data_IF_058680928755
#
_entry.id   IF_058680928755
#
_cell.length_a   1.000
_cell.length_b   1.000
_cell.length_c   1.000
_cell.angle_alpha   90.00
_cell.angle_beta   90.00
_cell.angle_gamma   90.00
#
_symmetry.space_group_name_H-M   'P 1'
#
loop_
_entity.id
_entity.type
_entity.pdbx_description
1 polymer ?
#
# COMPACT_ATOMS: atom_id res chain seq x y z
N UNK A 1 33.62 -7.66 -4.27
CA UNK A 1 32.82 -6.60 -4.32
C UNK A 1 31.25 -6.59 -3.60
N UNK A 2 31.27 -6.33 -2.88
CA UNK A 2 30.07 -6.15 -2.01
C UNK A 2 30.25 -4.83 -0.78
N UNK A 3 29.40 -3.69 -1.29
CA UNK A 3 29.44 -2.25 -0.09
C UNK A 3 28.37 -2.48 1.07
N UNK A 4 29.28 -2.75 2.04
CA UNK A 4 27.95 -1.90 3.26
C UNK A 4 28.21 -0.83 3.60
N UNK A 5 26.75 -0.41 3.08
CA UNK A 5 26.25 1.19 3.31
C UNK A 5 25.40 1.07 4.99
N UNK A 6 26.56 1.95 5.68
CA UNK A 6 25.41 2.17 6.86
C UNK A 6 24.79 3.31 6.99
N UNK A 7 23.83 3.31 7.15
CA UNK A 7 22.45 4.64 7.54
C UNK A 7 22.14 5.19 8.50
N UNK A 8 22.83 6.57 8.09
CA UNK A 8 22.73 7.69 8.87
C UNK A 8 21.45 7.58 9.09
N UNK A 9 20.68 8.09 10.28
CA UNK A 9 19.81 8.85 10.40
C UNK A 9 19.49 10.13 11.06
N UNK A 10 19.42 11.19 10.35
CA UNK A 10 19.52 12.77 10.05
C UNK A 10 19.08 13.48 12.02
N UNK A 11 19.87 14.50 11.86
CA UNK A 11 19.58 14.77 13.01
C UNK A 11 18.57 15.56 13.20
N UNK A 12 17.24 15.67 12.12
CA UNK A 12 15.82 16.53 12.09
C UNK A 12 15.12 15.55 12.21
N UNK A 13 14.88 14.08 12.64
CA UNK A 13 14.29 13.44 12.68
C UNK A 13 14.39 13.40 14.21
N UNK A 14 15.37 13.76 15.18
CA UNK A 14 15.56 13.85 16.61
C UNK A 14 14.16 15.10 16.92
N UNK A 15 14.95 16.07 16.70
CA UNK A 15 14.32 17.49 16.70
C UNK A 15 12.76 16.98 16.63
N UNK A 16 12.02 16.55 15.87
CA UNK A 16 10.56 16.12 15.63
C UNK A 16 9.94 15.39 17.10
N UNK A 17 11.08 14.65 17.75
CA UNK A 17 10.08 13.77 18.78
C UNK A 17 9.94 14.80 19.81
N UNK A 18 10.83 15.94 20.51
CA UNK A 18 11.02 16.20 21.28
C UNK A 18 9.70 17.72 21.10
N UNK A 19 9.24 18.10 19.62
CA UNK A 19 8.00 18.61 20.23
C UNK A 19 6.75 18.46 20.34
N UNK A 20 6.57 17.13 20.49
CA UNK A 20 5.24 16.53 20.99
C UNK A 20 4.68 17.09 22.48
N UNK A 21 5.70 17.12 23.20
CA UNK A 21 5.63 17.14 24.40
C UNK A 21 5.17 18.39 24.93
N UNK A 22 4.06 19.41 24.94
CA UNK A 22 3.67 20.25 25.71
C UNK A 22 2.97 20.10 26.56
N UNK A 23 3.25 20.26 27.99
CA UNK A 23 2.32 19.91 29.13
C UNK A 23 2.13 21.54 29.61
N UNK A 24 0.93 21.72 29.19
CA UNK A 24 0.10 22.60 30.24
C UNK A 24 0.37 22.15 31.53
N UNK A 25 0.50 22.27 32.71
CA UNK A 25 0.34 22.66 34.28
C UNK A 25 -0.81 21.94 34.50
N UNK A 26 -0.70 21.22 35.65
CA UNK A 26 -1.12 20.90 37.03
C UNK A 26 0.11 20.33 37.97
N UNK A 27 -0.07 21.21 39.30
CA UNK A 27 0.32 21.65 40.26
C UNK A 27 -0.27 20.38 40.96
N UNK A 28 0.63 19.38 41.71
CA UNK A 28 0.57 18.73 42.74
C UNK A 28 1.42 17.77 43.04
N UNK A 29 2.65 18.39 44.43
CA UNK A 29 3.51 17.60 45.01
C UNK A 29 4.29 16.08 44.42
N UNK A 30 5.03 15.76 43.89
CA UNK A 30 5.72 14.92 43.64
C UNK A 30 7.27 15.09 44.23
N UNK A 31 7.47 14.59 45.91
CA UNK A 31 8.38 14.28 46.17
C UNK A 31 9.26 13.10 45.55
N UNK A 32 10.36 14.06 44.62
CA UNK A 32 11.72 13.71 44.12
C UNK A 32 12.84 13.32 45.14
N UNK A 33 12.52 12.82 46.69
CA UNK A 33 13.27 12.38 46.81
C UNK A 33 13.63 10.84 46.51
N UNK A 34 15.07 10.88 46.17
CA UNK A 34 15.78 9.39 46.09
C UNK A 34 17.15 9.82 45.05
N UNK A 35 17.70 10.17 44.15
CA UNK A 35 18.58 9.94 43.40
C UNK A 35 19.80 10.84 43.47
N UNK A 36 20.39 11.52 44.56
CA UNK A 36 21.32 12.44 44.59
C UNK A 36 21.91 12.02 46.24
N UNK A 37 22.88 11.79 46.46
CA UNK A 37 23.71 11.52 47.95
C UNK A 37 23.57 12.77 48.48
N UNK A 38 23.81 12.66 50.12
CA UNK A 38 22.79 13.79 50.90
C UNK A 38 24.33 14.53 50.58
N UNK A 39 25.32 14.75 50.01
CA UNK A 39 26.10 15.67 50.24
C UNK A 39 26.18 16.49 48.88
N UNK A 40 25.42 15.79 48.12
CA UNK A 40 25.42 16.92 47.02
C UNK A 40 23.65 17.81 47.22
N UNK A 41 22.76 17.94 47.97
CA UNK A 41 21.74 18.33 48.23
C UNK A 41 21.89 19.37 49.41
N UNK A 42 23.31 19.38 49.93
CA UNK A 42 23.44 20.31 51.04
C UNK A 42 24.20 21.31 50.52
N UNK A 43 25.03 21.16 49.04
CA UNK A 43 25.91 22.26 48.45
C UNK A 43 24.85 22.94 47.82
N UNK A 44 23.89 22.12 47.10
CA UNK A 44 23.17 22.85 46.24
C UNK A 44 22.37 23.76 47.13
N UNK A 45 22.14 22.87 48.26
CA UNK A 45 20.49 24.07 49.36
C UNK A 45 21.10 24.90 49.90
N UNK A 46 22.42 25.12 50.22
CA UNK A 46 23.58 25.82 50.57
C UNK A 46 23.34 27.38 49.48
N UNK A 47 23.60 26.95 48.44
CA UNK A 47 24.19 27.90 47.58
C UNK A 47 22.36 28.82 47.20
N UNK A 48 21.34 28.01 46.96
CA UNK A 48 20.07 28.05 46.45
C UNK A 48 19.46 28.87 47.95
N UNK A 49 20.23 28.82 49.37
CA UNK A 49 19.47 29.35 50.16
C UNK A 49 19.99 30.85 50.53
N UNK A 50 21.39 30.68 50.03
CA UNK A 50 22.44 31.83 49.53
C UNK A 50 22.19 33.06 48.66
N UNK A 51 21.49 32.52 47.34
CA UNK A 51 20.94 33.06 46.35
C UNK A 51 19.84 33.61 46.97
N UNK A 52 18.59 32.91 47.21
CA UNK A 52 17.32 33.68 47.59
C UNK A 52 17.33 34.37 49.07
N UNK A 53 18.60 34.39 50.22
CA UNK A 53 18.33 35.32 51.00
C UNK A 53 19.49 36.84 50.43
N UNK A 54 20.20 36.73 49.43
CA UNK A 54 20.50 37.70 48.27
C UNK A 54 19.63 38.49 47.99
N UNK A 55 18.90 37.47 47.21
CA UNK A 55 17.20 38.17 46.76
C UNK A 55 16.53 38.69 47.37
N UNK A 56 16.57 38.53 49.26
CA UNK A 56 15.67 39.04 49.91
C UNK A 56 15.97 40.32 50.65
N UNK A 57 17.19 40.75 50.29
CA UNK A 57 18.57 41.98 51.01
C UNK A 57 17.85 43.18 50.25
N UNK A 58 18.33 42.67 48.95
CA UNK A 58 17.59 44.35 47.96
C UNK A 58 17.00 44.17 47.34
N UNK A 59 15.57 44.67 47.08
CA UNK A 59 14.70 44.91 46.81
C UNK A 59 15.02 45.05 45.15
N UNK A 60 15.11 44.02 43.86
CA UNK A 60 15.26 44.61 42.94
C UNK A 60 14.13 43.44 42.57
N UNK A 61 12.82 44.35 42.18
CA UNK A 61 12.01 43.05 41.22
C UNK A 61 12.09 42.53 39.96
N UNK A 62 13.07 41.31 39.88
CA UNK A 62 13.09 40.84 38.77
C UNK A 62 11.51 40.34 38.19
N UNK A 63 11.45 40.31 36.80
CA UNK A 63 9.61 39.77 36.22
C UNK A 63 9.73 38.24 36.15
N UNK A 64 8.63 37.68 36.42
CA UNK A 64 8.39 36.07 36.78
C UNK A 64 8.75 35.33 35.52
N UNK A 65 8.89 36.18 34.67
CA UNK A 65 9.48 35.29 33.34
C UNK A 65 11.03 35.17 33.03
N UNK A 66 12.14 36.17 33.93
CA UNK A 66 13.26 36.19 34.05
C UNK A 66 13.75 35.02 34.48
N UNK A 67 12.98 35.02 35.84
CA UNK A 67 12.59 34.22 36.97
C UNK A 67 12.99 32.44 36.35
N UNK A 68 11.86 32.42 35.15
CA UNK A 68 11.68 31.38 34.53
C UNK A 68 13.33 30.57 34.07
N UNK A 69 13.67 31.74 33.09
CA UNK A 69 14.35 31.33 31.92
C UNK A 69 15.54 31.25 32.76
N UNK A 70 16.26 31.57 33.85
CA UNK A 70 17.35 31.52 34.91
C UNK A 70 17.33 29.92 35.16
N UNK A 71 16.31 29.59 35.49
CA UNK A 71 15.66 28.30 35.97
C UNK A 71 15.90 27.09 35.19
N UNK A 72 15.15 27.37 33.89
CA UNK A 72 15.67 26.55 33.06
C UNK A 72 16.88 26.41 32.62
N UNK A 73 17.85 27.18 32.53
CA UNK A 73 19.19 27.55 31.79
C UNK A 73 20.05 26.58 33.43
N UNK A 74 19.87 26.76 34.36
CA UNK A 74 20.25 26.57 35.42
C UNK A 74 20.20 24.47 35.42
N UNK A 75 18.82 23.99 35.26
CA UNK A 75 18.23 22.87 34.93
C UNK A 75 18.77 22.18 33.51
N UNK A 76 19.34 22.78 32.86
CA UNK A 76 19.79 22.31 31.26
C UNK A 76 21.36 21.85 31.65
N UNK A 77 22.22 22.93 32.46
CA UNK A 77 23.52 22.95 32.82
C UNK A 77 23.63 21.70 34.15
N UNK A 78 22.71 21.15 34.70
CA UNK A 78 22.87 20.51 35.86
C UNK A 78 22.64 19.04 35.32
N UNK A 79 21.58 19.13 33.99
CA UNK A 79 21.36 17.48 33.10
C UNK A 79 22.62 17.45 32.10
N UNK A 80 23.53 18.29 31.92
CA UNK A 80 24.29 18.18 30.88
C UNK A 80 25.50 17.64 31.37
N UNK A 81 25.72 18.20 33.09
CA UNK A 81 27.22 17.15 33.95
C UNK A 81 26.75 15.85 34.02
N UNK A 82 25.48 15.78 34.67
CA UNK A 82 24.83 14.34 34.64
C UNK A 82 25.50 13.28 33.13
N UNK A 83 24.75 13.94 32.18
CA UNK A 83 24.93 13.09 31.01
C UNK A 83 26.70 13.01 30.39
N UNK A 84 27.42 14.00 30.59
CA UNK A 84 29.06 14.28 30.76
C UNK A 84 29.91 12.82 31.36
N UNK A 85 29.45 12.45 33.02
CA UNK A 85 29.54 11.64 33.57
C UNK A 85 29.11 10.48 33.35
N UNK A 86 27.96 9.83 33.11
CA UNK A 86 27.42 8.68 32.39
C UNK A 86 28.31 8.35 31.55
N UNK A 87 28.80 9.08 30.44
CA UNK A 87 29.86 8.85 29.05
C UNK A 87 30.85 8.26 29.35
N UNK A 88 31.29 9.09 30.43
CA UNK A 88 32.81 8.61 31.36
C UNK A 88 32.92 7.23 31.92
N UNK A 89 32.18 6.92 32.20
CA UNK A 89 31.53 5.53 32.48
C UNK A 89 31.23 4.83 31.94
N UNK A 90 31.10 5.19 30.88
CA UNK A 90 30.36 3.74 29.41
C UNK A 90 31.88 3.83 28.60
N UNK A 91 32.89 4.94 28.51
CA UNK A 91 34.45 4.64 27.78
C UNK A 91 35.22 3.86 28.56
N UNK A 92 34.78 3.29 29.87
CA UNK A 92 36.13 2.62 30.60
C UNK A 92 35.70 1.08 31.17
N UNK A 93 34.76 0.62 30.08
CA UNK A 93 34.79 -0.49 30.33
C UNK A 93 34.78 -1.45 28.53
N UNK A 94 35.88 -2.00 28.65
CA UNK A 94 36.15 -2.93 27.70
C UNK A 94 35.40 -4.70 28.01
N UNK A 95 34.92 -4.98 26.99
CA UNK A 95 34.02 -6.32 27.35
C UNK A 95 34.25 -6.64 25.74
N UNK A 96 35.47 -7.57 25.31
CA UNK A 96 35.82 -8.64 24.23
C UNK A 96 34.56 -9.64 23.61
N UNK A 97 33.81 -9.63 22.76
CA UNK A 97 32.99 -10.14 22.52
C UNK A 97 33.68 -11.58 21.08
N UNK A 98 33.74 -12.87 21.74
CA UNK A 98 33.73 -14.17 20.88
C UNK A 98 32.58 -14.38 20.36
N UNK A 99 32.30 -14.76 18.64
CA UNK A 99 30.98 -15.66 18.26
C UNK A 99 31.41 -16.99 17.88
N UNK A 100 30.13 -17.40 18.17
CA UNK A 100 30.50 -19.16 17.63
C UNK A 100 29.19 -19.68 17.41
N UNK A 101 28.14 -20.70 16.51
CA UNK A 101 27.52 -20.52 15.36
C UNK A 101 26.43 -21.25 16.02
N UNK A 102 26.17 -20.71 17.17
CA UNK A 102 24.61 -21.84 17.49
C UNK A 102 23.57 -20.59 18.63
N UNK A 103 23.88 -19.40 18.53
CA UNK A 103 23.16 -17.99 18.93
C UNK A 103 23.59 -18.24 20.18
N UNK A 104 22.92 -16.71 20.71
CA UNK A 104 23.12 -16.40 21.64
C UNK A 104 22.81 -16.86 23.22
N UNK A 105 23.44 -17.66 23.57
CA UNK A 105 23.25 -17.72 25.40
C UNK A 105 23.97 -16.89 26.36
N UNK A 106 23.55 -16.31 27.15
CA UNK A 106 23.88 -15.19 28.52
C UNK A 106 23.67 -15.96 29.50
N UNK A 107 25.10 -16.22 30.24
CA UNK A 107 24.88 -16.52 31.55
C UNK A 107 25.07 -15.12 31.98
N UNK A 108 24.39 -14.72 33.15
CA UNK A 108 24.14 -14.22 34.37
C UNK A 108 25.58 -14.16 34.83
N UNK A 109 26.66 -13.28 35.26
CA UNK A 109 27.54 -13.63 36.03
C UNK A 109 27.27 -12.47 36.86
N UNK A 110 27.72 -12.88 38.63
CA UNK A 110 27.95 -12.48 39.80
C UNK A 110 29.21 -11.92 40.31
N UNK A 111 29.23 -10.91 40.21
CA UNK A 111 30.46 -10.03 40.96
C UNK A 111 30.28 -8.98 41.90
N UNK A 112 30.40 -9.09 42.81
CA UNK A 112 30.36 -8.26 44.11
C UNK A 112 31.29 -6.83 43.96
N UNK A 113 30.47 -5.64 42.98
CA UNK A 113 30.54 -4.29 42.85
C UNK A 113 30.67 -3.13 44.15
N UNK A 114 31.96 -2.52 44.24
CA UNK A 114 32.10 -0.95 44.43
C UNK A 114 31.50 -0.31 43.53
N UNK A 115 30.41 0.83 43.60
CA UNK A 115 30.23 1.61 43.18
C UNK A 115 28.35 2.28 44.29
N UNK A 116 28.22 3.44 43.74
CA UNK A 116 26.99 3.63 43.90
C UNK A 116 25.63 2.74 44.52
N UNK A 117 24.98 2.78 45.45
CA UNK A 117 23.74 1.92 45.30
C UNK A 117 22.78 2.00 44.55
N UNK A 118 22.89 0.58 44.29
CA UNK A 118 21.68 -0.07 43.64
C UNK A 118 20.42 0.07 43.67
N UNK A 119 19.89 0.54 42.97
CA UNK A 119 18.37 0.78 43.51
C UNK A 119 17.43 -0.11 42.35
N UNK A 120 16.79 -0.88 43.05
CA UNK A 120 15.80 -1.96 42.58
C UNK A 120 14.46 -1.00 41.44
N UNK A 121 14.27 -1.40 40.08
CA UNK A 121 13.62 -0.52 39.20
C UNK A 121 11.48 -1.23 39.72
N UNK A 122 11.69 -2.08 40.42
CA UNK A 122 10.10 -2.19 40.54
C UNK A 122 9.73 -1.58 42.33
N UNK A 123 10.88 -1.62 42.84
CA UNK A 123 10.35 -0.54 43.96
C UNK A 123 11.18 0.38 45.33
N UNK A 124 12.06 0.83 44.04
CA UNK A 124 13.02 1.85 44.38
C UNK A 124 14.11 1.63 45.74
N UNK A 125 13.97 0.92 45.92
CA UNK A 125 14.61 0.75 47.36
C UNK A 125 16.06 -0.01 46.84
N UNK A 126 17.00 0.24 47.62
CA UNK A 126 18.78 -0.24 47.40
C UNK A 126 18.56 -2.04 47.51
N UNK A 127 19.70 -2.31 46.40
CA UNK A 127 19.96 -3.90 46.42
C UNK A 127 21.53 -3.74 47.31
N UNK A 128 21.25 -4.52 48.50
CA UNK A 128 22.39 -4.82 48.99
C UNK A 128 23.22 -6.50 48.92
N UNK A 129 22.32 -7.48 47.98
CA UNK A 129 22.71 -8.65 48.03
C UNK A 129 22.79 -9.37 45.98
N UNK A 130 21.82 -9.82 46.40
CA UNK A 130 22.02 -10.57 44.68
C UNK A 130 20.93 -9.74 43.87
N UNK A 131 20.82 -9.27 42.70
CA UNK A 131 20.58 -8.40 41.83
C UNK A 131 20.43 -9.25 40.71
N UNK A 132 19.51 -8.69 39.71
CA UNK A 132 19.07 -9.15 38.56
C UNK A 132 19.18 -7.88 37.77
N UNK A 133 19.87 -7.90 36.63
CA UNK A 133 20.14 -6.85 36.19
C UNK A 133 19.77 -7.15 34.25
N UNK A 134 19.10 -6.35 33.84
CA UNK A 134 18.80 -6.30 32.45
C UNK A 134 19.64 -5.02 31.87
N UNK A 135 19.16 -4.95 30.29
CA UNK A 135 19.78 -4.11 29.71
C UNK A 135 19.82 -2.78 30.37
N UNK A 136 18.53 -2.19 30.61
CA UNK A 136 18.03 -0.76 30.80
C UNK A 136 18.21 -0.86 32.67
N UNK A 137 17.95 -1.67 33.28
CA UNK A 137 17.48 -1.58 34.94
C UNK A 137 18.06 -2.50 35.71
N UNK A 138 17.93 -2.37 37.03
CA UNK A 138 18.56 -3.37 37.87
C UNK A 138 17.18 -3.57 39.07
N UNK A 139 16.98 -4.85 39.63
CA UNK A 139 15.97 -5.41 39.61
C UNK A 139 16.37 -6.56 40.94
N UNK A 140 15.79 -6.69 42.24
CA UNK A 140 15.79 -7.68 43.11
C UNK A 140 15.30 -8.82 42.72
N UNK A 141 15.74 -10.55 42.83
CA UNK A 141 15.34 -11.09 42.54
C UNK A 141 13.68 -11.35 42.72
N UNK A 142 13.11 -11.17 43.86
CA UNK A 142 11.93 -11.11 44.12
C UNK A 142 11.02 -9.93 43.04
N UNK A 143 11.64 -8.90 43.10
CA UNK A 143 10.32 -7.96 41.68
C UNK A 143 10.94 -8.15 40.22
N UNK A 144 11.91 -9.29 40.19
CA UNK A 144 12.16 -10.02 39.00
C UNK A 144 10.90 -10.64 38.10
N UNK A 145 9.40 -10.24 37.85
CA UNK A 145 8.44 -11.22 38.24
C UNK A 145 7.55 -10.23 36.91
N UNK A 146 6.38 -10.89 36.45
CA UNK A 146 5.83 -10.79 35.04
C UNK A 146 4.63 -9.78 35.71
N UNK A 147 4.65 -8.21 35.20
CA UNK A 147 3.56 -7.66 35.99
C UNK A 147 2.44 -7.78 35.79
N UNK A 148 1.58 -8.71 34.77
CA UNK A 148 0.77 -9.18 34.23
C UNK A 148 0.15 -10.80 35.52
N UNK A 149 1.25 -11.53 35.52
CA UNK A 149 1.15 -12.95 36.13
C UNK A 149 1.51 -13.17 36.84
N UNK A 150 2.54 -12.43 37.71
CA UNK A 150 3.30 -12.63 38.95
C UNK A 150 4.15 -13.94 38.96
N UNK A 151 4.65 -14.09 37.34
CA UNK A 151 5.74 -15.33 37.11
C UNK A 151 6.95 -14.58 37.51
N UNK A 152 8.06 -15.12 38.28
CA UNK A 152 9.38 -14.89 38.12
C UNK A 152 9.99 -15.65 36.73
N UNK A 153 10.63 -14.80 36.48
CA UNK A 153 11.01 -14.60 35.30
C UNK A 153 12.64 -14.55 35.19
N UNK A 154 13.51 -14.88 36.15
CA UNK A 154 14.74 -15.35 36.51
C UNK A 154 15.44 -16.48 35.55
N UNK A 155 14.82 -17.54 35.68
CA UNK A 155 15.07 -18.58 34.46
C UNK A 155 14.34 -18.48 32.90
N UNK A 156 13.35 -17.45 32.74
CA UNK A 156 12.57 -17.08 31.44
C UNK A 156 13.20 -16.07 30.79
N UNK A 157 12.53 -16.62 29.33
CA UNK A 157 12.40 -15.48 28.39
C UNK A 157 11.72 -14.11 29.06
N UNK A 158 12.06 -13.25 29.06
CA UNK A 158 11.51 -11.60 28.97
C UNK A 158 11.06 -10.51 28.33
N UNK A 159 10.57 -9.68 28.78
CA UNK A 159 10.33 -8.38 27.89
C UNK A 159 10.54 -7.27 28.56
N UNK A 160 11.08 -6.14 28.66
CA UNK A 160 10.90 -5.10 29.42
C UNK A 160 10.75 -3.50 28.34
N UNK A 161 9.58 -3.10 28.87
CA UNK A 161 9.09 -2.15 28.13
C UNK A 161 8.50 -0.85 29.12
N UNK A 162 9.01 0.17 29.06
CA UNK A 162 8.35 1.08 30.14
C UNK A 162 9.24 0.91 31.41
N UNK A 163 10.33 -0.18 31.74
CA UNK A 163 10.58 -0.33 33.19
C UNK A 163 9.68 -1.42 34.04
N UNK A 164 8.89 -2.25 32.67
CA UNK A 164 7.71 -3.12 33.30
C UNK A 164 8.50 -4.67 32.68
N UNK A 165 8.20 -5.40 33.49
CA UNK A 165 8.60 -6.84 33.00
C UNK A 165 7.55 -7.88 32.37
N UNK A 166 7.80 -8.39 31.49
CA UNK A 166 6.45 -9.36 31.07
C UNK A 166 7.17 -10.45 30.84
N UNK A 167 6.70 -11.71 30.68
CA UNK A 167 6.72 -13.01 30.44
C UNK A 167 6.72 -12.90 28.72
N UNK A 168 7.05 -14.17 28.32
CA UNK A 168 6.50 -14.26 26.95
C UNK A 168 5.06 -14.85 26.55
N UNK A 169 4.38 -15.46 27.56
CA UNK A 169 3.28 -15.61 26.73
C UNK A 169 2.19 -13.62 26.93
N UNK A 170 2.29 -12.97 28.15
CA UNK A 170 1.90 -12.30 28.25
C UNK A 170 2.25 -10.87 27.09
N UNK A 171 3.53 -10.54 27.21
CA UNK A 171 4.29 -9.74 26.25
C UNK A 171 3.07 -9.71 24.73
N UNK A 172 3.09 -11.08 23.87
CA UNK A 172 2.35 -11.30 23.26
C UNK A 172 1.09 -10.74 23.18
N UNK A 173 0.25 -11.04 24.27
CA UNK A 173 -1.26 -11.17 24.66
C UNK A 173 -1.68 -9.47 24.31
N UNK A 174 -0.72 -9.12 25.07
CA UNK A 174 -0.68 -7.39 25.33
C UNK A 174 -0.39 -6.36 24.05
N UNK A 175 0.66 -6.74 23.45
CA UNK A 175 1.25 -6.00 22.57
C UNK A 175 1.35 -6.01 21.02
N UNK A 176 1.24 -7.39 20.82
CA UNK A 176 0.98 -8.01 19.73
C UNK A 176 -0.50 -8.48 18.68
N UNK A 177 -0.10 -8.49 17.28
CA UNK A 177 -1.25 -8.69 16.91
C UNK A 177 -1.93 -9.97 16.16
N UNK A 178 -2.90 -10.64 16.07
CA UNK A 178 -3.23 -12.08 15.30
C UNK A 178 -2.98 -11.53 14.14
N UNK A 179 -2.61 -12.65 13.46
CA UNK A 179 -2.87 -12.38 11.92
C UNK A 179 -4.05 -12.90 11.71
N UNK A 180 -5.01 -12.65 10.86
CA UNK A 180 -6.03 -13.07 10.42
C UNK A 180 -6.55 -14.50 9.53
N UNK A 181 -5.36 -15.11 9.08
CA UNK A 181 -5.22 -16.32 8.27
C UNK A 181 -5.12 -17.44 9.10
N UNK A 182 -4.46 -16.93 9.90
CA UNK A 182 -3.30 -18.24 10.80
C UNK A 182 -3.99 -18.38 12.43
N UNK A 183 -4.38 -17.21 12.33
CA UNK A 183 -4.76 -16.74 14.37
C UNK A 183 -3.20 -16.56 15.25
N UNK A 184 -2.36 -16.66 14.45
CA UNK A 184 -0.81 -16.56 15.04
C UNK A 184 -0.62 -15.05 15.82
N UNK A 185 0.38 -15.00 16.34
CA UNK A 185 1.20 -13.21 16.56
C UNK A 185 2.28 -12.98 15.30
N UNK A 186 1.99 -11.79 14.91
CA UNK A 186 2.51 -11.59 14.21
C UNK A 186 3.99 -10.04 14.58
N UNK A 187 5.24 -11.14 14.48
CA UNK A 187 6.28 -10.56 15.65
C UNK A 187 7.40 -9.24 14.71
N UNK A 188 7.22 -9.65 13.17
CA UNK A 188 7.96 -8.80 12.27
C UNK A 188 6.88 -7.97 11.44
N UNK A 189 7.06 -7.80 10.66
CA UNK A 189 6.23 -6.93 9.16
C UNK A 189 4.92 -7.52 9.10
N UNK A 190 3.90 -6.43 9.35
CA UNK A 190 2.52 -6.74 9.43
C UNK A 190 1.74 -6.09 8.16
N UNK A 191 0.60 -6.49 7.32
CA UNK A 191 0.36 -6.26 5.99
C UNK A 191 -1.13 -5.36 7.48
N UNK A 192 -1.87 -4.51 6.92
CA UNK A 192 -3.06 -4.37 7.81
C UNK A 192 -3.97 -3.45 6.87
N UNK A 193 -4.84 -4.01 6.48
CA UNK A 193 -6.10 -3.80 5.28
C UNK A 193 -7.49 -4.04 5.85
N UNK A 194 -8.11 -3.13 5.83
CA UNK A 194 -9.14 -2.94 6.50
C UNK A 194 -9.43 -3.51 7.94
N UNK A 195 -8.74 -2.80 8.96
CA UNK A 195 -8.90 -3.06 10.50
C UNK A 195 -8.08 -4.89 10.44
N UNK A 196 -7.69 -5.46 9.64
CA UNK A 196 -7.26 -7.22 9.36
C UNK A 196 -5.73 -6.75 9.41
N UNK A 197 -5.13 -7.65 9.98
CA UNK A 197 -3.59 -7.70 10.09
C UNK A 197 -3.22 -9.58 9.77
N UNK A 198 -2.14 -9.33 8.76
CA UNK A 198 -1.39 -10.57 8.19
C UNK A 198 -0.25 -11.02 8.33
N UNK A 199 0.45 -11.82 8.30
CA UNK A 199 1.31 -11.80 8.14
C UNK A 199 1.67 -11.77 6.31
N UNK A 200 2.96 -11.33 5.92
CA UNK A 200 3.17 -11.07 4.79
C UNK A 200 2.85 -12.08 3.76
N UNK A 201 3.50 -13.31 4.18
CA UNK A 201 3.33 -14.57 3.27
C UNK A 201 1.75 -14.92 3.57
N UNK A 202 0.76 -14.85 4.13
CA UNK A 202 -0.65 -14.98 4.73
C UNK A 202 -1.50 -13.78 3.62
N UNK A 203 -0.93 -12.42 3.04
CA UNK A 203 -1.79 -12.13 2.53
C UNK A 203 -1.67 -12.22 1.23
N UNK A 204 -2.66 -13.48 0.59
CA UNK A 204 -2.29 -13.83 -0.74
C UNK A 204 -3.49 -14.16 -1.35
N UNK A 205 -3.68 -14.26 -3.03
CA UNK A 205 -5.08 -14.20 -3.40
C UNK A 205 -5.62 -15.79 -2.85
N UNK A 206 -6.87 -15.87 -2.35
CA UNK A 206 -8.01 -16.62 -1.97
C UNK A 206 -8.12 -17.64 -3.05
N UNK A 207 -7.70 -17.60 -4.42
CA UNK A 207 -7.76 -18.10 -5.72
C UNK A 207 -7.02 -18.91 -5.48
N UNK A 208 -5.35 -18.34 -5.59
CA UNK A 208 -4.20 -19.12 -6.60
C UNK A 208 -2.56 -19.32 -5.26
N UNK A 209 -3.12 -17.96 -4.67
CA UNK A 209 -2.18 -17.81 -3.11
C UNK A 209 -1.32 -17.32 -3.81
N UNK A 210 -1.07 -16.05 -4.78
CA UNK A 210 -0.22 -15.43 -5.23
C UNK A 210 -0.19 -14.29 -4.04
N UNK A 211 1.08 -13.82 -3.55
CA UNK A 211 1.35 -12.67 -2.27
C UNK A 211 0.44 -11.40 -3.45
N UNK A 212 -0.10 -10.68 -2.44
CA UNK A 212 -0.86 -9.84 -2.73
C UNK A 212 -0.11 -8.47 -2.07
N UNK A 213 1.01 -8.63 -1.48
CA UNK A 213 1.74 -7.24 -0.84
C UNK A 213 1.98 -6.26 -1.63
N UNK A 214 2.88 -6.48 -2.56
CA UNK A 214 2.93 -5.51 -3.75
C UNK A 214 2.51 -5.56 -5.31
N UNK A 215 1.28 -5.92 -5.02
CA UNK A 215 0.23 -6.27 -6.00
C UNK A 215 -1.45 -5.60 -5.87
N UNK A 216 -2.00 -4.74 -7.18
CA UNK A 216 -3.64 -4.64 -6.81
C UNK A 216 -3.90 -5.78 -6.40
N UNK A 217 -4.91 -5.85 -5.67
CA UNK A 217 -5.97 -6.72 -4.98
C UNK A 217 -7.04 -6.43 -4.92
N UNK A 218 -8.16 -7.05 -4.90
CA UNK A 218 -9.26 -6.74 -5.12
C UNK A 218 -10.27 -7.21 -3.71
N UNK A 219 -11.48 -6.60 -3.08
CA UNK A 219 -12.04 -7.50 -2.29
C UNK A 219 -13.36 -7.66 -2.26
N UNK A 220 -13.49 -9.26 -1.89
CA UNK A 220 -14.78 -9.66 -1.92
C UNK A 220 -15.07 -10.31 -0.94
N UNK A 221 -16.02 -10.44 0.23
CA UNK A 221 -17.04 -11.36 0.82
C UNK A 221 -15.79 -11.36 1.73
N UNK A 222 -14.95 -10.37 2.47
CA UNK A 222 -13.96 -10.62 3.35
C UNK A 222 -12.96 -11.52 2.61
N UNK A 223 -12.45 -11.66 1.52
CA UNK A 223 -11.52 -12.29 0.79
C UNK A 223 -11.08 -11.73 -0.12
N UNK A 224 -9.65 -11.53 -0.27
CA UNK A 224 -8.93 -10.64 -1.10
C UNK A 224 -8.56 -11.57 -2.64
N UNK A 225 -8.53 -10.93 -3.72
CA UNK A 225 -8.22 -12.20 -5.02
C UNK A 225 -7.24 -10.84 -5.50
N UNK A 226 -6.25 -11.48 -7.04
CA UNK A 226 -5.53 -10.98 -7.54
C UNK A 226 -6.29 -10.07 -9.23
N UNK A 227 -5.99 -9.33 -9.89
CA UNK A 227 -6.65 -9.26 -10.75
C UNK A 227 -7.19 -9.88 -11.66
N UNK A 228 -6.12 -10.38 -12.23
CA UNK A 228 -6.67 -11.66 -12.87
C UNK A 228 -7.67 -12.70 -12.27
N UNK A 229 -7.60 -13.50 -10.96
CA UNK A 229 -8.62 -14.05 -10.57
C UNK A 229 -9.81 -13.45 -10.02
N UNK A 230 -9.80 -12.42 -10.02
CA UNK A 230 -11.40 -11.27 -10.29
C UNK A 230 -11.54 -11.22 -11.26
N UNK A 231 -10.88 -11.19 -12.26
CA UNK A 231 -11.80 -10.61 -13.34
C UNK A 231 -12.18 -11.75 -14.19
N UNK A 232 -11.53 -13.13 -13.52
CA UNK A 232 -12.05 -14.87 -14.26
C UNK A 232 -13.21 -14.66 -13.59
N UNK A 233 -13.34 -14.85 -12.35
CA UNK A 233 -14.88 -14.78 -11.70
C UNK A 233 -15.83 -13.85 -11.81
N UNK A 234 -15.65 -12.73 -12.05
CA UNK A 234 -16.30 -11.45 -11.84
C UNK A 234 -16.26 -10.82 -12.70
N UNK A 235 -15.74 -10.94 -13.47
CA UNK A 235 -15.43 -9.82 -15.05
C UNK A 235 -16.50 -9.98 -15.85
N UNK A 236 -16.40 -9.23 -16.83
CA UNK A 236 -17.74 -9.17 -18.01
C UNK A 236 -17.03 -9.69 -18.99
N UNK A 237 -18.13 -10.88 -19.82
CA UNK A 237 -17.95 -12.20 -20.38
C UNK A 237 -17.70 -11.71 -21.97
N UNK A 238 -17.22 -11.67 -22.82
CA UNK A 238 -17.20 -11.93 -24.31
C UNK A 238 -18.43 -12.55 -24.87
N UNK A 239 -19.27 -11.69 -25.62
CA UNK A 239 -20.41 -11.90 -26.03
C UNK A 239 -19.85 -13.08 -27.56
N UNK A 240 -18.61 -13.03 -27.79
CA UNK A 240 -18.59 -14.30 -29.03
C UNK A 240 -17.71 -15.15 -28.21
N UNK A 241 -16.87 -15.01 -27.36
CA UNK A 241 -15.93 -16.05 -26.84
C UNK A 241 -16.13 -16.88 -25.46
N UNK A 242 -16.94 -16.07 -24.74
CA UNK A 242 -17.26 -16.51 -23.50
C UNK A 242 -16.23 -16.19 -22.36
N UNK A 243 -15.37 -15.51 -22.59
CA UNK A 243 -13.91 -15.16 -22.12
C UNK A 243 -14.03 -13.55 -21.53
N UNK A 244 -13.53 -13.73 -20.15
CA UNK A 244 -13.63 -12.08 -19.76
C UNK A 244 -12.61 -11.66 -20.33
N UNK A 245 -13.26 -9.94 -20.35
CA UNK A 245 -12.78 -8.98 -20.75
C UNK A 245 -12.19 -8.25 -20.08
N UNK A 246 -10.54 -8.60 -20.66
CA UNK A 246 -9.31 -7.30 -20.17
C UNK A 246 -9.04 -6.56 -20.80
N UNK A 247 -9.22 -5.15 -20.77
CA UNK A 247 -8.59 -3.59 -21.56
C UNK A 247 -10.00 -3.79 -22.36
N UNK A 248 -9.10 -2.93 -23.80
CA UNK A 248 -10.33 -2.37 -24.73
C UNK A 248 -11.42 -3.30 -24.71
N UNK A 249 -12.61 -2.80 -25.42
CA UNK A 249 -14.07 -3.72 -25.02
C UNK A 249 -14.70 -2.74 -26.05
N UNK A 250 -15.46 -3.14 -26.94
CA UNK A 250 -16.52 -2.80 -27.57
C UNK A 250 -17.80 -3.09 -27.13
N UNK A 251 -19.18 -2.57 -26.35
CA UNK A 251 -20.60 -2.09 -26.09
C UNK A 251 -21.23 -2.34 -27.79
N UNK A 252 -21.65 -3.09 -27.98
CA UNK A 252 -22.43 -3.19 -29.31
C UNK A 252 -24.00 -4.26 -29.05
N UNK A 253 -24.57 -3.91 -30.59
CA UNK A 253 -25.62 -5.59 -29.95
C UNK A 253 -26.05 -5.91 -28.92
N UNK A 254 -26.14 -5.41 -27.99
CA UNK A 254 -26.80 -5.74 -26.23
C UNK A 254 -25.66 -6.13 -25.32
N UNK A 255 -24.53 -6.49 -26.09
CA UNK A 255 -23.12 -7.40 -25.16
C UNK A 255 -22.05 -6.54 -25.34
N UNK A 256 -21.32 -7.05 -24.83
CA UNK A 256 -19.73 -6.26 -24.53
C UNK A 256 -18.77 -7.71 -25.22
N UNK A 257 -18.28 -7.07 -26.19
CA UNK A 257 -16.93 -7.77 -27.11
C UNK A 257 -15.79 -7.55 -26.78
N UNK A 258 -14.79 -8.46 -26.66
CA UNK A 258 -13.32 -8.13 -26.92
C UNK A 258 -13.72 -7.37 -28.83
N UNK A 259 -12.66 -6.27 -28.92
CA UNK A 259 -12.15 -5.72 -29.77
C UNK A 259 -11.91 -6.28 -30.91
N UNK A 260 -11.52 -7.39 -30.87
CA UNK A 260 -11.04 -8.38 -32.05
C UNK A 260 -12.23 -9.50 -32.17
N UNK A 261 -12.83 -9.43 -31.16
CA UNK A 261 -14.10 -10.76 -31.09
C UNK A 261 -15.69 -9.37 -32.50
N UNK A 262 -15.19 -8.77 -31.96
CA UNK A 262 -16.16 -8.17 -32.77
C UNK A 262 -15.88 -7.25 -33.91
N UNK A 263 -16.40 -7.97 -34.79
CA UNK A 263 -15.57 -8.34 -36.14
C UNK A 263 -17.43 -8.34 -37.17
N UNK A 264 -17.14 -8.20 -38.55
CA UNK A 264 -17.74 -8.63 -39.59
C UNK A 264 -17.99 -9.89 -39.64
N UNK A 265 -19.44 -10.91 -39.97
CA UNK A 265 -20.01 -11.88 -39.96
C UNK A 265 -18.82 -12.74 -41.05
N UNK A 266 -19.08 -11.65 -42.06
CA UNK A 266 -19.00 -12.71 -42.87
C UNK A 266 -17.37 -12.75 -43.78
N UNK A 267 -16.69 -11.47 -43.60
CA UNK A 267 -15.28 -11.63 -43.94
C UNK A 267 -14.35 -11.92 -42.40
N UNK A 268 -15.17 -11.56 -41.32
CA UNK A 268 -14.65 -11.57 -39.81
C UNK A 268 -13.31 -10.61 -39.10
N UNK A 269 -13.23 -9.30 -40.78
CA UNK A 269 -12.46 -8.22 -40.49
C UNK A 269 -13.08 -7.10 -39.24
N UNK A 270 -12.09 -6.67 -38.77
CA UNK A 270 -12.91 -5.82 -37.47
C UNK A 270 -12.97 -4.49 -37.91
N UNK A 271 -13.83 -3.46 -37.36
CA UNK A 271 -14.51 -2.37 -37.69
C UNK A 271 -13.31 -1.32 -37.19
N UNK A 272 -12.93 -0.88 -38.77
CA UNK A 272 -12.27 0.76 -38.42
C UNK A 272 -12.89 1.86 -37.73
N UNK A 273 -12.32 2.60 -37.00
CA UNK A 273 -12.87 3.59 -36.49
C UNK A 273 -14.31 3.19 -35.65
N UNK A 274 -14.75 1.96 -35.16
CA UNK A 274 -16.08 1.84 -34.85
C UNK A 274 -17.01 1.92 -35.60
N UNK A 275 -17.02 1.74 -37.01
CA UNK A 275 -18.27 1.99 -38.12
C UNK A 275 -18.43 0.59 -38.26
N UNK A 276 -19.82 0.15 -38.25
CA UNK A 276 -20.90 -1.21 -38.95
C UNK A 276 -22.20 -1.23 -38.78
N UNK A 277 -22.55 -1.88 -39.58
CA UNK A 277 -24.19 -2.20 -39.84
C UNK A 277 -24.75 -3.33 -39.17
N UNK A 278 -26.06 -2.89 -38.66
CA UNK A 278 -26.79 -4.37 -38.01
C UNK A 278 -27.51 -4.87 -38.96
N UNK A 279 -28.01 -6.16 -39.13
CA UNK A 279 -28.44 -6.72 -40.14
C UNK A 279 -29.08 -8.22 -38.87
N UNK A 280 -30.12 -8.41 -38.60
CA UNK A 280 -30.70 -9.67 -38.07
C UNK A 280 -29.91 -10.00 -37.33
N UNK A 281 -29.69 -9.09 -36.22
CA UNK A 281 -28.54 -9.12 -34.93
C UNK A 281 -27.17 -9.47 -35.26
N UNK A 282 -26.67 -9.04 -36.46
CA UNK A 282 -25.37 -9.33 -36.63
C UNK A 282 -24.75 -8.08 -37.37
N UNK A 283 -23.68 -8.10 -36.89
CA UNK A 283 -22.30 -6.64 -37.53
C UNK A 283 -21.84 -6.84 -38.03
N UNK A 284 -21.96 -6.02 -39.46
CA UNK A 284 -21.38 -5.96 -41.05
C UNK A 284 -20.49 -4.73 -41.07
N UNK A 285 -19.71 -5.11 -42.49
CA UNK A 285 -18.89 -4.11 -42.76
C UNK A 285 -20.05 -3.75 -43.77
N UNK A 286 -19.35 -2.17 -44.24
CA UNK A 286 -20.54 -1.92 -45.25
C UNK A 286 -20.90 -2.53 -46.30
N UNK A 287 -19.92 -3.29 -47.26
CA UNK A 287 -20.19 -4.07 -48.15
C UNK A 287 -20.57 -5.04 -48.07
N UNK A 288 -20.72 -6.04 -47.11
CA UNK A 288 -21.58 -7.02 -46.97
C UNK A 288 -22.78 -6.87 -46.44
N UNK A 289 -22.98 -5.66 -45.64
CA UNK A 289 -24.52 -5.15 -45.20
C UNK A 289 -24.90 -5.11 -46.88
N UNK A 290 -24.32 -4.35 -47.76
CA UNK A 290 -25.48 -4.18 -48.91
C UNK A 290 -25.47 -5.58 -49.67
N UNK A 291 -24.65 -6.05 -49.86
CA UNK A 291 -24.67 -7.51 -50.23
C UNK A 291 -25.82 -8.72 -49.89
N UNK A 292 -25.45 -8.12 -48.34
CA UNK A 292 -27.01 -9.31 -47.72
C UNK A 292 -28.48 -8.33 -48.00
N UNK A 293 -28.43 -7.13 -47.89
CA UNK A 293 -29.82 -6.52 -48.45
C UNK A 293 -29.73 -6.53 -50.05
N UNK A 294 -28.97 -6.64 -51.00
CA UNK A 294 -28.78 -7.13 -52.17
C UNK A 294 -29.00 -6.03 -52.65
N UNK A 295 -28.32 -4.82 -52.70
CA UNK A 295 -28.18 -3.17 -52.59
C UNK A 295 -27.03 -3.00 -53.00
N UNK A 296 -26.01 -4.01 -53.80
CA UNK A 296 -25.17 -3.73 -54.60
C UNK A 296 -25.34 -3.23 -55.96
N UNK A 297 -24.92 -2.30 -56.64
CA UNK A 297 -24.88 -2.48 -58.27
C UNK A 297 -24.04 -3.06 -59.02
N UNK A 298 -24.46 -4.26 -60.08
CA UNK A 298 -24.33 -5.50 -60.58
C UNK A 298 -23.18 -4.96 -61.94
N UNK A 299 -22.54 -3.12 -62.26
CA UNK A 299 -22.10 -2.99 -63.07
C UNK A 299 -20.78 -2.69 -62.49
N UNK A 300 -20.90 -2.19 -60.98
CA UNK A 300 -19.28 -1.53 -60.24
C UNK A 300 -19.13 -2.52 -58.92
N UNK A 301 -20.22 -3.40 -58.57
CA UNK A 301 -19.73 -3.87 -57.09
C UNK A 301 -19.97 -3.07 -56.21
N UNK A 302 -20.17 -2.15 -55.98
CA UNK A 302 -20.45 -0.64 -55.18
C UNK A 302 -21.45 -1.09 -54.26
N UNK A 303 -21.71 -0.94 -52.96
CA UNK A 303 -23.04 -0.32 -52.39
C UNK A 303 -23.38 0.40 -53.15
N UNK A 304 -25.03 0.61 -53.31
CA UNK A 304 -25.90 1.87 -53.96
C UNK A 304 -26.50 2.39 -52.43
N UNK A 305 -25.91 3.90 -52.55
CA UNK A 305 -26.60 4.73 -51.53
C UNK A 305 -27.78 5.58 -52.45
N UNK A 306 -29.26 5.56 -51.62
CA UNK A 306 -29.80 5.86 -52.52
C UNK A 306 -30.62 5.40 -53.82
N UNK A 307 -31.22 6.20 -55.19
CA UNK A 307 -32.00 5.76 -55.87
C UNK A 307 -31.39 4.38 -56.69
N UNK A 308 -32.15 3.63 -57.01
CA UNK A 308 -31.30 2.45 -57.77
C UNK A 308 -32.26 2.37 -59.09
N UNK A 309 -31.72 1.61 -60.22
CA UNK A 309 -32.89 1.10 -61.08
C UNK A 309 -32.77 -0.65 -60.81
N UNK A 310 -33.69 -1.62 -60.76
CA UNK A 310 -34.02 -2.63 -61.05
C UNK A 310 -34.06 -3.30 -62.39
N UNK A 311 -33.59 -3.96 -63.05
CA UNK A 311 -33.89 -4.74 -63.68
C UNK A 311 -33.89 -6.59 -63.61
N UNK A 312 -34.81 -7.41 -63.38
CA UNK A 312 -34.74 -8.73 -62.98
C UNK A 312 -34.31 -8.28 -61.20
N UNK A 313 -33.83 -9.33 -60.85
CA UNK A 313 -32.88 -9.30 -59.58
C UNK A 313 -31.47 -8.67 -59.76
N UNK A 314 -31.18 -7.84 -60.48
CA UNK A 314 -30.04 -7.16 -60.32
C UNK A 314 -30.69 -5.31 -60.45
N UNK A 315 -29.40 -4.85 -59.58
CA UNK A 315 -29.69 -3.32 -58.85
C UNK A 315 -28.42 -2.74 -59.99
N UNK A 316 -28.58 -1.44 -60.37
CA UNK A 316 -27.37 -0.59 -60.59
C UNK A 316 -27.62 0.83 -59.96
N UNK A 317 -27.00 1.93 -59.93
CA UNK A 317 -26.39 2.93 -60.05
C UNK A 317 -27.27 3.42 -61.34
N UNK A 318 -28.35 4.82 -60.77
CA UNK A 318 -28.68 5.67 -62.33
C UNK A 318 -27.69 5.61 -62.97
N UNK A 319 -26.78 6.17 -62.96
CA UNK A 319 -25.47 6.15 -64.11
C UNK A 319 -24.77 5.08 -64.51
N UNK A 320 -24.88 4.21 -63.77
CA UNK A 320 -24.31 2.38 -64.50
C UNK A 320 -24.94 1.68 -65.18
N UNK A 321 -27.05 2.14 -65.42
CA UNK A 321 -28.02 1.30 -66.08
C UNK A 321 -28.12 2.08 -67.54
N UNK A 322 -26.73 2.05 -68.04
CA UNK A 322 -26.60 2.12 -69.87
C UNK A 322 -25.76 1.46 -70.45
N UNK A 323 -26.56 1.29 -71.64
CA UNK A 323 -26.40 0.75 -73.17
C UNK A 323 -24.49 -0.10 -73.01
N UNK A 324 -24.91 -1.65 -72.95
CA UNK A 324 -23.80 -2.20 -72.88
C UNK A 324 -22.84 -2.03 -74.29
N UNK A 325 -22.96 -1.69 -75.48
CA UNK A 325 -22.75 -0.94 -76.64
C UNK A 325 -21.94 0.64 -76.40
N UNK A 326 -23.31 0.91 -76.78
CA UNK A 326 -23.18 2.99 -77.47
C UNK A 326 -23.15 3.95 -75.57
N UNK A 327 -23.03 3.24 -74.36
CA UNK A 327 -22.90 3.69 -73.13
C UNK A 327 -23.72 4.82 -72.79
N UNK A 328 -25.37 4.97 -73.74
CA UNK A 328 -26.07 6.08 -73.16
C UNK A 328 -26.77 5.47 -72.14
N UNK A 329 -27.32 6.58 -71.09
CA UNK A 329 -28.29 5.97 -69.92
C UNK A 329 -29.33 5.20 -70.22
N UNK A 330 -29.95 4.31 -69.45
CA UNK A 330 -31.40 3.39 -70.30
C UNK A 330 -32.22 4.12 -69.10
N UNK A 331 -32.05 4.98 -67.97
CA UNK A 331 -32.94 5.82 -67.00
C UNK A 331 -34.07 5.96 -67.77
N UNK A 332 -34.22 6.72 -68.90
CA UNK A 332 -35.41 7.49 -69.53
C UNK A 332 -35.59 6.97 -70.90
N UNK A 333 -35.69 5.93 -71.22
CA UNK A 333 -35.58 5.05 -72.52
C UNK A 333 -36.07 3.23 -72.08
N UNK A 334 -36.87 2.77 -73.42
CA UNK A 334 -36.65 1.70 -72.61
C UNK A 334 -35.56 0.94 -73.56
N UNK A 335 -35.55 -0.63 -72.69
CA UNK A 335 -34.15 -1.48 -72.82
C UNK A 335 -34.70 -2.42 -73.16
N UNK A 336 -33.89 -3.32 -73.96
CA UNK A 336 -33.98 -5.16 -74.23
C UNK A 336 -32.58 -5.62 -73.22
N UNK A 337 -32.96 -6.71 -72.74
CA UNK A 337 -31.75 -7.88 -72.17
C UNK A 337 -31.28 -8.35 -73.45
N UNK A 338 -30.25 -8.90 -73.37
CA UNK A 338 -29.57 -9.79 -74.64
C UNK A 338 -28.45 -10.30 -74.01
N UNK A 339 -28.10 -11.33 -73.55
CA UNK A 339 -26.67 -12.28 -72.98
C UNK A 339 -26.76 -11.39 -71.90
N UNK A 340 -27.05 -11.68 -70.47
CA UNK A 340 -27.11 -10.84 -69.53
C UNK A 340 -26.70 -9.26 -69.58
N UNK A 341 -26.84 -8.62 -70.57
CA UNK A 341 -26.21 -7.10 -70.73
C UNK A 341 -27.45 -6.71 -71.29
N UNK A 342 -27.59 -5.11 -70.88
CA UNK A 342 -28.68 -4.25 -71.47
C UNK A 342 -28.31 -3.46 -72.45
N UNK A 343 -29.14 -3.46 -73.41
CA UNK A 343 -29.04 -2.26 -74.65
C UNK A 343 -30.47 -1.52 -75.19
N UNK A 344 -29.78 -0.56 -75.63
CA UNK A 344 -31.12 0.55 -76.61
C UNK A 344 -32.01 -0.35 -77.37
N UNK A 345 -32.70 -0.05 -77.82
CA UNK A 345 -33.57 -1.09 -78.78
C UNK A 345 -32.71 -0.46 -80.30
N UNK A 346 -31.92 0.47 -80.60
CA UNK A 346 -31.69 0.42 -81.70
C UNK A 346 -30.26 -0.16 -81.76
N UNK A 347 -29.33 -0.42 -80.28
CA UNK A 347 -28.08 -0.81 -80.62
C UNK A 347 -28.33 -2.56 -80.71
N UNK A 348 -29.58 -3.21 -80.00
CA UNK A 348 -29.82 -4.27 -79.87
C UNK A 348 -30.11 -4.79 -81.46
N UNK A 349 -31.12 -3.87 -82.37
CA UNK A 349 -30.83 -4.62 -83.63
C UNK A 349 -29.73 -4.86 -84.48
N UNK A 350 -29.00 -4.06 -84.11
CA UNK A 350 -26.97 -4.21 -84.90
C UNK A 350 -26.75 -5.29 -84.25
N UNK A 351 -26.98 -6.03 -83.44
CA UNK A 351 -26.71 -7.01 -82.66
C UNK A 351 -27.15 -8.41 -83.26
N UNK A 352 -28.57 -8.94 -83.37
CA UNK A 352 -28.79 -9.87 -83.52
C UNK A 352 -29.39 -9.85 -85.27
N UNK A 353 -28.68 -8.78 -86.15
CA UNK A 353 -28.47 -8.40 -87.63
C UNK A 353 -27.33 -9.30 -88.06
#
# INVERSE_FOLDING_TARGET
MTSRKKSQIEMDDLLNLLAEFDVEKQSSDVELEGLATPEIFDDCREETLHQNDILKTDAVKISASENSQIQEAHDDACANKLFSELDNIIQNQEVDMELDEQGPKKKLNFEPLKGPPFRCAGCFEVIEDEMCRTEFSIWHPDHFRCIVCDKTLIEDTFYEIDYKLYCHTDYELQFLQKCTMCGGFIYDEMISVNGKHFHPEHFTCNNCSKSLKDNQYFTRESYFYCGECFGKKWGEKCTKCGKTITGNFVKALGGTWHSDCFTCKTCKKTFTGGVFRTFENNAYCELHYHEKRGSICFNCEKPIVGEFVSVGDRKFHPDHFKCSYCKKKLTETTYVEFNEKVYCPSCVDTLVS
#
